data_IF_184446908392
#
_entry.id   IF_184446908392
#
_cell.length_a   1.000
_cell.length_b   1.000
_cell.length_c   1.000
_cell.angle_alpha   90.00
_cell.angle_beta   90.00
_cell.angle_gamma   90.00
#
_symmetry.space_group_name_H-M   'P 1'
#
loop_
_entity.id
_entity.type
_entity.pdbx_description
1 polymer ?
#
# COMPACT_ATOMS: atom_id res chain seq x y z
N UNK A 1 -16.66 -4.45 20.66
CA UNK A 1 -15.89 -4.18 19.43
C UNK A 1 -16.56 -6.06 19.11
N UNK A 2 -16.88 -6.16 18.11
CA UNK A 2 -16.63 -7.63 17.36
C UNK A 2 -15.69 -8.04 16.67
N UNK A 3 -15.23 -9.21 17.09
CA UNK A 3 -14.07 -9.10 16.36
C UNK A 3 -13.57 -9.27 14.86
N UNK A 4 -14.43 -9.46 14.10
CA UNK A 4 -14.64 -9.19 12.88
C UNK A 4 -14.28 -7.29 12.34
N UNK A 5 -14.93 -6.80 12.90
CA UNK A 5 -14.78 -5.32 13.02
C UNK A 5 -12.55 -4.99 13.62
N UNK A 6 -12.28 -5.84 14.56
CA UNK A 6 -11.39 -6.01 15.18
C UNK A 6 -10.34 -6.12 14.06
N UNK A 7 -10.64 -7.24 13.24
CA UNK A 7 -10.03 -7.93 12.24
C UNK A 7 -9.91 -6.60 11.14
N UNK A 8 -11.36 -6.43 10.71
CA UNK A 8 -10.62 -4.80 9.77
C UNK A 8 -10.16 -3.63 9.77
N UNK A 9 -10.59 -3.36 11.35
CA UNK A 9 -9.54 -2.12 11.72
C UNK A 9 -8.11 -2.80 11.25
N UNK A 10 -8.10 -3.92 12.20
CA UNK A 10 -6.17 -4.24 11.91
C UNK A 10 -5.40 -4.74 10.60
N UNK A 11 -6.37 -4.86 9.52
CA UNK A 11 -5.92 -4.96 8.23
C UNK A 11 -5.96 -3.36 7.96
N UNK A 12 -6.48 -2.64 8.46
CA UNK A 12 -6.74 -1.19 7.71
C UNK A 12 -5.67 -0.32 7.88
N UNK A 13 -5.37 -0.47 9.57
CA UNK A 13 -4.22 -0.23 9.98
C UNK A 13 -2.89 -0.46 9.53
N UNK A 14 -2.78 -1.81 9.14
CA UNK A 14 -1.68 -2.19 8.66
C UNK A 14 -1.47 -1.69 6.93
N UNK A 15 -2.47 -1.40 6.11
CA UNK A 15 -2.60 -0.93 5.27
C UNK A 15 -1.97 0.29 4.96
N UNK A 16 -2.64 1.21 6.04
CA UNK A 16 -2.07 2.91 6.57
C UNK A 16 -0.50 2.81 6.74
N UNK A 17 -0.04 1.95 7.27
CA UNK A 17 1.09 1.54 7.50
C UNK A 17 1.87 1.42 6.44
N UNK A 18 1.54 0.56 5.47
CA UNK A 18 2.25 0.51 3.91
C UNK A 18 2.19 1.36 3.24
N UNK A 19 1.17 2.27 3.52
CA UNK A 19 0.85 3.32 2.37
C UNK A 19 1.72 4.93 3.19
N UNK A 20 2.07 4.61 4.58
CA UNK A 20 3.16 5.91 4.93
C UNK A 20 4.61 4.93 4.61
N UNK A 21 4.83 3.69 4.80
CA UNK A 21 6.54 3.55 4.21
C UNK A 21 6.43 3.87 2.84
N UNK A 22 5.53 3.72 1.78
CA UNK A 22 5.72 3.76 0.28
C UNK A 22 5.97 5.26 0.58
N UNK A 23 4.90 6.05 1.12
CA UNK A 23 4.96 7.86 1.04
C UNK A 23 6.19 7.99 1.16
N UNK A 24 7.11 7.48 2.35
CA UNK A 24 8.19 7.96 2.70
C UNK A 24 9.78 7.60 1.51
N UNK A 25 9.13 6.45 1.06
CA UNK A 25 10.22 6.43 0.03
C UNK A 25 9.84 6.96 -1.32
N UNK A 26 8.83 7.16 -1.62
CA UNK A 26 8.61 8.65 -2.62
C UNK A 26 8.95 9.72 -2.30
N UNK A 27 8.61 9.90 -1.19
CA UNK A 27 9.20 11.40 -0.62
C UNK A 27 11.08 11.56 -0.87
N UNK A 28 11.40 10.65 -0.26
CA UNK A 28 12.65 9.97 -0.55
C UNK A 28 13.48 10.08 -1.53
N UNK A 29 12.94 9.53 -2.88
CA UNK A 29 13.42 9.61 -4.30
C UNK A 29 13.41 11.18 -4.57
N UNK A 30 11.75 11.46 -4.45
CA UNK A 30 11.46 12.72 -5.20
C UNK A 30 12.80 14.17 -4.26
N UNK A 31 13.29 14.11 -3.39
CA UNK A 31 14.54 14.28 -2.85
C UNK A 31 15.54 14.22 -3.48
N UNK A 32 15.90 13.07 -3.77
CA UNK A 32 17.16 12.45 -4.97
C UNK A 32 16.86 13.31 -6.25
N UNK A 33 17.79 14.86 -6.63
CA UNK A 33 17.53 15.31 -7.57
C UNK A 33 18.34 15.04 -9.10
N UNK A 34 18.88 14.39 -9.82
CA UNK A 34 19.54 14.25 -10.74
C UNK A 34 19.99 15.62 -11.77
N UNK A 35 20.91 16.35 -11.35
CA UNK A 35 21.19 17.89 -11.82
C UNK A 35 21.87 17.50 -12.75
N UNK A 36 22.46 16.17 -13.41
CA UNK A 36 23.45 16.24 -14.41
C UNK A 36 25.40 16.71 -13.82
N UNK A 37 25.17 16.45 -12.28
CA UNK A 37 26.43 16.53 -11.64
C UNK A 37 26.80 14.93 -11.49
N UNK A 38 28.20 15.18 -10.78
CA UNK A 38 28.79 14.14 -10.72
C UNK A 38 28.50 13.09 -9.79
N UNK A 39 27.32 13.39 -8.86
CA UNK A 39 26.31 12.75 -8.07
C UNK A 39 24.77 13.78 -7.98
N UNK A 40 23.80 12.98 -7.48
CA UNK A 40 22.59 13.84 -7.60
C UNK A 40 21.76 13.94 -6.23
N UNK A 41 21.47 15.24 -6.28
CA UNK A 41 21.68 16.45 -5.04
C UNK A 41 20.52 16.01 -4.67
N UNK A 42 20.39 15.98 -2.86
CA UNK A 42 19.72 15.88 -2.21
C UNK A 42 18.67 17.43 -1.84
N UNK A 43 17.59 17.12 -2.39
CA UNK A 43 17.05 18.63 -2.51
C UNK A 43 16.19 19.44 -0.90
N UNK A 44 16.28 18.04 0.17
CA UNK A 44 15.76 18.08 1.22
C UNK A 44 16.63 18.09 2.02
N UNK A 45 17.81 18.28 1.84
CA UNK A 45 19.29 18.36 2.94
C UNK A 45 19.58 19.36 2.82
N UNK A 46 20.08 20.06 4.27
CA UNK A 46 20.52 21.42 4.57
C UNK A 46 21.98 21.26 4.22
N UNK A 47 22.62 20.02 4.11
CA UNK A 47 24.24 20.18 3.32
C UNK A 47 24.17 20.01 2.39
N UNK A 48 23.34 19.57 1.30
CA UNK A 48 23.49 19.87 -0.12
C UNK A 48 23.99 21.24 -0.76
N UNK A 49 24.92 21.07 -1.97
CA UNK A 49 25.45 22.21 -2.09
C UNK A 49 24.62 23.00 -3.01
N UNK A 50 24.60 24.36 -2.14
CA UNK A 50 23.51 25.42 -2.85
C UNK A 50 22.46 25.00 -1.78
N UNK A 51 21.82 24.28 -1.07
CA UNK A 51 20.64 24.68 -0.55
C UNK A 51 20.47 25.19 0.80
N UNK A 52 19.53 26.23 1.01
CA UNK A 52 19.73 26.72 2.70
C UNK A 52 18.73 25.92 3.01
N UNK A 53 18.74 25.96 4.35
CA UNK A 53 17.70 25.36 5.60
C UNK A 53 16.44 25.36 5.24
N UNK A 54 16.10 27.03 4.91
CA UNK A 54 14.95 27.11 4.84
C UNK A 54 14.27 26.93 3.24
N UNK A 55 15.10 26.65 2.35
CA UNK A 55 14.64 25.72 0.96
C UNK A 55 14.76 24.34 1.12
N UNK A 56 15.65 23.73 1.58
CA UNK A 56 15.41 22.55 2.09
C UNK A 56 14.25 21.85 2.62
N UNK A 57 13.70 22.61 4.00
CA UNK A 57 12.40 22.39 4.84
C UNK A 57 11.16 22.68 3.69
N UNK A 58 11.38 23.65 2.91
CA UNK A 58 10.02 24.19 2.01
C UNK A 58 10.42 23.03 1.08
N UNK A 59 10.69 22.22 0.27
CA UNK A 59 10.75 21.01 -0.36
C UNK A 59 10.59 19.82 0.22
N UNK A 60 10.69 19.93 1.26
CA UNK A 60 10.29 18.35 2.05
C UNK A 60 9.04 18.58 2.38
N UNK A 61 8.65 19.77 2.87
CA UNK A 61 7.07 19.93 3.05
C UNK A 61 6.08 20.00 2.14
N UNK A 62 6.58 20.75 0.85
CA UNK A 62 5.84 20.53 -0.55
C UNK A 62 5.50 19.33 -0.77
N UNK A 63 6.58 18.16 -1.07
CA UNK A 63 7.01 16.81 -1.09
C UNK A 63 5.78 16.05 -0.19
N UNK A 64 6.02 16.21 0.90
CA UNK A 64 5.07 15.64 1.90
C UNK A 64 4.02 15.70 1.86
N UNK A 65 3.45 17.46 1.41
CA UNK A 65 2.14 17.47 1.19
C UNK A 65 1.14 17.07 0.20
N UNK A 66 2.18 16.89 -0.84
CA UNK A 66 1.41 16.06 -2.48
C UNK A 66 1.23 14.48 -2.11
N UNK A 67 2.63 13.79 -1.32
CA UNK A 67 2.68 12.13 -2.04
C UNK A 67 1.86 11.97 -0.25
N UNK A 68 2.28 12.24 0.82
CA UNK A 68 1.74 11.56 2.14
C UNK A 68 -0.35 11.16 2.39
N UNK A 69 -0.85 12.26 1.84
CA UNK A 69 -2.47 12.22 1.63
C UNK A 69 -2.64 11.09 0.67
N UNK A 70 -2.11 11.08 -0.48
CA UNK A 70 -2.68 10.26 -1.31
C UNK A 70 -2.25 8.73 -0.98
N UNK A 71 -0.89 8.64 -0.66
CA UNK A 71 -0.09 7.62 -0.51
C UNK A 71 -1.04 6.65 0.87
N UNK A 72 -0.99 7.12 2.18
CA UNK A 72 -1.38 6.64 3.08
C UNK A 72 -3.07 6.35 2.82
N UNK A 73 -3.94 7.01 1.85
CA UNK A 73 -5.36 7.04 1.89
C UNK A 73 -5.22 5.70 0.84
N UNK A 74 -4.74 5.19 0.03
CA UNK A 74 -4.55 4.20 -0.70
C UNK A 74 -4.52 2.89 -0.27
N UNK A 75 -2.86 2.84 0.76
CA UNK A 75 -2.82 2.18 1.58
C UNK A 75 -4.18 1.80 2.75
N UNK A 76 -4.61 2.88 3.22
CA UNK A 76 -5.95 2.23 3.79
C UNK A 76 -7.17 1.95 3.17
N UNK A 77 -7.33 2.38 2.20
CA UNK A 77 -8.14 1.89 1.14
C UNK A 77 -8.25 0.11 1.01
N UNK A 78 -6.92 -0.20 0.51
CA UNK A 78 -6.72 -1.48 -0.15
C UNK A 78 -6.60 -2.25 1.61
N UNK A 79 -6.06 -2.10 2.84
CA UNK A 79 -6.17 -2.37 4.06
C UNK A 79 -7.65 -2.88 4.25
N UNK A 80 -8.66 -1.90 4.35
CA UNK A 80 -9.47 -1.91 4.33
C UNK A 80 -10.55 -3.08 3.53
N UNK A 81 -9.99 -3.11 2.39
CA UNK A 81 -10.38 -4.14 1.45
C UNK A 81 -10.29 -5.32 1.18
N UNK A 82 -8.72 -5.56 1.88
CA UNK A 82 -8.19 -7.15 2.38
C UNK A 82 -9.25 -7.21 3.43
N UNK A 83 -9.24 -6.54 4.37
CA UNK A 83 -9.71 -6.77 5.63
C UNK A 83 -11.68 -7.44 5.58
N UNK A 84 -11.75 -6.84 4.95
CA UNK A 84 -13.31 -6.91 4.44
C UNK A 84 -13.52 -8.29 3.38
N UNK A 85 -13.14 -8.57 2.83
CA UNK A 85 -12.47 -10.25 1.93
C UNK A 85 -12.23 -10.81 3.08
N UNK A 86 -11.08 -10.49 4.11
CA UNK A 86 -10.90 -11.97 4.53
C UNK A 86 -11.80 -12.19 5.74
N UNK A 87 -12.51 -11.24 6.48
CA UNK A 87 -14.07 -11.64 7.05
C UNK A 87 -14.52 -12.01 6.29
N UNK A 88 -15.11 -11.81 5.02
CA UNK A 88 -16.13 -12.62 4.35
C UNK A 88 -15.96 -13.90 4.14
N UNK A 89 -14.38 -14.39 3.75
CA UNK A 89 -13.99 -15.31 3.95
C UNK A 89 -14.37 -16.39 4.61
N UNK A 90 -13.62 -15.39 6.06
CA UNK A 90 -13.79 -16.51 7.31
C UNK A 90 -15.09 -16.97 7.36
N UNK A 91 -16.31 -16.11 7.33
CA UNK A 91 -17.64 -16.52 7.07
C UNK A 91 -17.83 -17.42 6.74
N UNK A 92 -17.25 -17.74 5.45
CA UNK A 92 -18.09 -19.10 4.44
C UNK A 92 -17.41 -19.74 5.08
N UNK A 93 -15.55 -19.96 5.75
CA UNK A 93 -15.53 -21.14 6.09
C UNK A 93 -16.54 -21.67 7.59
N UNK A 94 -16.82 -20.70 8.26
CA UNK A 94 -17.52 -20.90 9.29
C UNK A 94 -18.98 -21.79 9.04
N UNK A 95 -19.51 -21.45 7.84
CA UNK A 95 -20.68 -21.71 7.30
C UNK A 95 -20.86 -23.01 6.89
N UNK A 96 -19.49 -23.60 6.09
CA UNK A 96 -18.98 -24.96 5.49
C UNK A 96 -18.12 -25.87 6.62
N UNK A 97 -18.83 -25.53 7.57
CA UNK A 97 -18.08 -26.63 8.89
C UNK A 97 -19.55 -26.75 9.83
N UNK A 98 -20.11 -26.61 9.20
CA UNK A 98 -21.67 -27.48 9.72
C UNK A 98 -22.07 -28.60 8.79
N UNK A 99 -21.49 -29.84 8.54
CA UNK A 99 -21.43 -31.01 7.70
C UNK A 99 -22.43 -31.45 7.42
N UNK A 100 -24.02 -30.75 6.74
CA UNK A 100 -24.73 -32.05 6.12
C UNK A 100 -25.14 -31.34 5.14
N UNK A 101 -24.54 -32.26 3.95
CA UNK A 101 -24.98 -32.80 2.61
C UNK A 101 -25.34 -32.08 1.76
N UNK A 102 -24.38 -31.97 0.90
CA UNK A 102 -25.06 -32.48 -0.79
C UNK A 102 -24.43 -31.44 -1.79
N UNK A 103 -23.32 -31.76 -2.50
CA UNK A 103 -22.97 -31.76 -3.93
C UNK A 103 -22.81 -30.09 -4.40
N UNK A 104 -21.95 -29.77 -4.98
CA UNK A 104 -20.56 -30.47 -6.29
C UNK A 104 -19.93 -29.19 -6.48
N UNK A 105 -19.27 -29.81 -6.62
CA UNK A 105 -17.58 -29.20 -7.88
C UNK A 105 -17.76 -27.73 -7.99
N UNK A 106 -17.33 -26.61 -7.07
CA UNK A 106 -16.71 -25.72 -7.67
C UNK A 106 -14.77 -25.83 -7.41
N UNK A 107 -14.51 -25.77 -8.79
CA UNK A 107 -12.91 -25.81 -8.81
C UNK A 107 -11.71 -25.25 -8.18
N UNK A 108 -11.49 -25.28 -7.31
CA UNK A 108 -10.92 -24.87 -6.56
C UNK A 108 -9.65 -24.21 -7.40
N UNK A 109 -8.95 -24.63 -7.78
CA UNK A 109 -7.83 -23.68 -8.61
C UNK A 109 -8.24 -23.40 -9.28
N UNK A 110 -9.12 -22.34 -9.83
CA UNK A 110 -9.55 -21.16 -10.66
C UNK A 110 -9.38 -19.64 -9.90
N UNK A 111 -9.96 -19.95 -8.07
CA UNK A 111 -9.77 -18.66 -7.28
C UNK A 111 -8.51 -18.50 -6.93
N UNK A 112 -7.67 -19.40 -6.99
CA UNK A 112 -6.25 -19.06 -6.66
C UNK A 112 -5.41 -18.84 -7.77
N UNK A 113 -5.59 -19.12 -8.53
CA UNK A 113 -5.17 -18.59 -10.36
C UNK A 113 -5.58 -17.01 -10.32
N UNK A 114 -6.97 -16.85 -10.47
CA UNK A 114 -8.05 -15.14 -10.06
C UNK A 114 -6.86 -14.65 -9.13
N UNK A 115 -6.86 -15.22 -7.68
CA UNK A 115 -6.14 -14.42 -6.61
C UNK A 115 -4.80 -14.33 -7.54
N UNK A 116 -3.84 -15.27 -7.84
CA UNK A 116 -2.68 -14.84 -8.23
C UNK A 116 -2.43 -14.19 -9.23
N UNK A 117 -3.36 -13.53 -10.70
CA UNK A 117 -3.79 -13.11 -11.73
C UNK A 117 -3.50 -11.82 -11.19
N UNK A 118 -4.73 -11.39 -10.19
CA UNK A 118 -5.30 -10.33 -9.53
C UNK A 118 -4.33 -9.44 -8.20
N UNK A 119 -3.57 -10.30 -7.87
CA UNK A 119 -2.45 -9.97 -6.90
C UNK A 119 -1.31 -9.70 -8.14
N UNK A 120 -0.67 -10.17 -9.20
CA UNK A 120 0.11 -9.93 -9.97
C UNK A 120 -0.15 -8.59 -10.56
N UNK A 121 -1.28 -8.49 -11.59
CA UNK A 121 -1.78 -7.59 -11.84
C UNK A 121 -1.82 -6.42 -10.96
N UNK A 122 -1.99 -6.20 -9.91
CA UNK A 122 -1.39 -5.20 -9.02
C UNK A 122 -0.22 -5.04 -8.89
N UNK A 123 0.82 -6.09 -8.58
CA UNK A 123 2.05 -5.56 -8.58
C UNK A 123 2.55 -5.22 -9.52
N UNK A 124 2.02 -5.69 -11.23
CA UNK A 124 2.46 -5.08 -12.39
C UNK A 124 2.22 -3.85 -13.06
N UNK A 125 0.83 -3.84 -12.60
CA UNK A 125 0.36 -2.05 -12.57
C UNK A 125 0.93 -1.16 -11.31
N UNK A 126 0.88 -1.67 -10.27
CA UNK A 126 1.74 -0.71 -9.37
C UNK A 126 3.22 -0.80 -9.89
N UNK A 127 3.81 -1.94 -10.06
CA UNK A 127 5.52 -1.92 -10.88
C UNK A 127 5.37 -1.16 -11.88
N UNK A 128 4.39 -0.75 -12.56
CA UNK A 128 4.21 0.27 -14.07
C UNK A 128 4.52 1.58 -14.17
N UNK A 129 3.97 1.85 -12.25
CA UNK A 129 3.85 3.30 -11.60
C UNK A 129 5.60 3.64 -10.92
N UNK A 130 6.37 2.67 -11.18
CA UNK A 130 7.75 2.79 -10.78
C UNK A 130 8.70 3.23 -11.99
N UNK A 131 8.11 3.16 -12.55
CA UNK A 131 9.49 3.88 -13.65
C UNK A 131 8.65 5.15 -14.12
#
# INVERSE_FOLDING_TARGET
MDEDTWKIVSYTGVGGFCGWINAKYKVDQACDVDTGAIRPVDICWNGSDGITTDLAEANLNSLIESIYPSSILTGLVIGLFIGIVSVKIGRMKIIFLRPKFIWSKVNLDNTQLIFGIVLLTLITIFGLFII
#
